data_IF_966889400520
#
_entry.id   IF_966889400520
#
_cell.length_a   1.000
_cell.length_b   1.000
_cell.length_c   1.000
_cell.angle_alpha   90.00
_cell.angle_beta   90.00
_cell.angle_gamma   90.00
#
_symmetry.space_group_name_H-M   'P 1'
#
loop_
_entity.id
_entity.type
_entity.pdbx_description
1 polymer ?
#
# COMPACT_ATOMS: atom_id res chain seq x y z
N UNK A 1 33.93 2.54 -27.03
CA UNK A 1 32.80 2.97 -27.81
C UNK A 1 32.17 3.67 -26.65
N UNK A 2 32.03 5.10 -27.41
CA UNK A 2 31.42 6.07 -26.54
C UNK A 2 29.96 6.05 -26.91
N UNK A 3 28.81 5.69 -25.70
CA UNK A 3 27.43 5.77 -26.38
C UNK A 3 26.85 7.16 -25.88
N UNK A 4 27.02 7.90 -27.14
CA UNK A 4 26.50 9.86 -27.24
C UNK A 4 24.75 9.71 -26.71
N UNK A 5 24.42 10.06 -25.72
CA UNK A 5 23.20 10.15 -25.44
C UNK A 5 22.54 11.20 -26.11
N UNK A 6 21.36 10.98 -27.17
CA UNK A 6 20.87 12.07 -27.52
C UNK A 6 19.83 12.94 -26.80
N UNK A 7 20.29 14.69 -27.03
CA UNK A 7 19.35 15.33 -26.46
C UNK A 7 18.09 15.50 -26.58
N UNK A 8 17.92 16.18 -25.10
CA UNK A 8 16.47 16.81 -25.01
C UNK A 8 15.21 16.58 -26.45
N UNK A 9 14.35 16.29 -26.28
CA UNK A 9 13.21 16.96 -26.01
C UNK A 9 11.82 15.85 -26.28
N UNK A 10 11.52 15.34 -25.11
CA UNK A 10 10.06 14.57 -24.94
C UNK A 10 9.77 14.68 -22.98
N UNK A 11 8.93 15.60 -22.76
CA UNK A 11 8.31 15.48 -21.61
C UNK A 11 7.35 14.44 -21.79
N UNK A 12 7.59 13.00 -21.92
CA UNK A 12 7.10 12.44 -22.19
C UNK A 12 6.80 11.87 -20.00
N UNK A 13 5.76 11.96 -19.93
CA UNK A 13 5.30 12.06 -18.58
C UNK A 13 5.56 10.38 -18.06
N UNK A 14 7.06 10.75 -17.85
CA UNK A 14 7.45 9.24 -17.04
C UNK A 14 6.74 9.45 -16.31
N UNK A 15 6.07 7.72 -15.92
CA UNK A 15 4.69 7.76 -15.33
C UNK A 15 5.79 7.60 -13.44
N UNK A 16 4.78 7.68 -12.57
CA UNK A 16 5.56 7.36 -11.18
C UNK A 16 6.19 6.15 -11.28
N UNK A 17 7.40 6.07 -11.11
CA UNK A 17 8.45 4.77 -11.05
C UNK A 17 8.41 4.19 -10.12
N UNK A 18 7.61 3.18 -9.81
CA UNK A 18 7.68 1.91 -8.58
C UNK A 18 8.10 0.68 -9.12
N UNK A 19 8.39 -0.09 -7.86
CA UNK A 19 9.30 -1.22 -8.08
C UNK A 19 7.94 -2.19 -6.75
N UNK A 20 7.80 -3.23 -7.32
CA UNK A 20 6.91 -4.27 -6.82
C UNK A 20 7.82 -5.72 -7.20
N UNK A 21 8.33 -5.87 -5.74
CA UNK A 21 8.70 -7.31 -5.65
C UNK A 21 7.71 -8.35 -4.82
N UNK A 22 7.74 -9.84 -5.53
CA UNK A 22 7.08 -10.93 -4.83
C UNK A 22 8.09 -11.32 -4.43
N UNK A 23 8.25 -11.62 -3.47
CA UNK A 23 9.04 -12.64 -2.26
C UNK A 23 7.99 -14.16 -2.14
N UNK A 24 8.79 -14.89 -1.47
CA UNK A 24 8.06 -16.42 -1.19
C UNK A 24 6.91 -16.15 -0.11
N UNK A 25 7.20 -15.48 0.43
CA UNK A 25 5.95 -15.24 1.68
C UNK A 25 5.64 -13.69 1.92
N UNK A 26 5.54 -12.96 0.85
CA UNK A 26 4.94 -11.30 1.00
C UNK A 26 5.05 -10.41 -0.74
N UNK A 27 4.33 -9.51 -0.72
CA UNK A 27 4.72 -8.46 -1.66
C UNK A 27 4.89 -7.44 -1.18
N UNK A 28 5.48 -6.85 -1.71
CA UNK A 28 6.52 -5.20 -1.26
C UNK A 28 6.28 -4.64 -2.51
N UNK A 29 6.48 -3.61 -2.05
CA UNK A 29 6.31 -1.85 -3.49
C UNK A 29 7.23 -1.15 -3.00
N UNK A 30 7.93 -0.65 -3.43
CA UNK A 30 8.88 0.42 -2.95
C UNK A 30 9.09 1.35 -3.85
N UNK A 31 9.07 3.02 -3.72
CA UNK A 31 9.17 4.20 -4.39
C UNK A 31 10.47 4.86 -5.32
N UNK A 32 10.56 4.68 -6.28
CA UNK A 32 12.15 5.10 -7.09
C UNK A 32 12.59 6.04 -7.08
N UNK A 33 11.55 7.47 -7.21
CA UNK A 33 11.52 8.38 -7.23
C UNK A 33 12.06 9.59 -5.38
N UNK A 34 11.89 8.96 -4.44
CA UNK A 34 12.12 9.04 -3.46
C UNK A 34 13.64 8.58 -3.05
N UNK A 35 14.91 9.24 -2.74
CA UNK A 35 16.02 8.81 -1.90
C UNK A 35 15.73 8.01 -0.89
N UNK A 36 16.29 7.18 -0.85
CA UNK A 36 15.93 5.57 0.36
C UNK A 36 15.43 4.76 0.05
N UNK A 37 14.61 4.92 -1.43
CA UNK A 37 13.63 3.95 -1.99
C UNK A 37 12.36 3.29 -0.88
N UNK A 38 12.08 4.23 -0.25
CA UNK A 38 10.65 3.77 1.08
C UNK A 38 9.96 3.08 0.38
N UNK A 39 8.75 2.53 1.44
CA UNK A 39 8.21 1.53 0.95
C UNK A 39 6.71 2.15 0.77
N UNK A 40 5.86 1.83 -0.54
CA UNK A 40 4.65 2.06 -0.89
C UNK A 40 3.51 1.02 -0.17
N UNK A 41 2.67 1.86 0.65
CA UNK A 41 1.78 1.08 1.33
C UNK A 41 0.55 0.38 0.54
N UNK A 42 0.66 -1.04 0.73
CA UNK A 42 -0.17 -1.68 -0.23
C UNK A 42 -1.33 -2.06 0.52
N UNK A 43 -2.61 -1.71 -0.35
CA UNK A 43 -4.34 -1.64 -0.30
C UNK A 43 -4.44 -3.20 0.04
N UNK A 44 -3.85 -4.24 -0.29
CA UNK A 44 -4.77 -6.00 -0.12
C UNK A 44 -3.01 -6.36 -0.41
N UNK A 45 -3.25 -7.95 -0.22
CA UNK A 45 -2.03 -8.99 -0.18
C UNK A 45 -0.89 -9.13 0.75
N UNK A 46 -1.67 -8.90 2.33
CA UNK A 46 -1.21 -8.54 3.37
C UNK A 46 -0.32 -9.66 3.85
N UNK A 47 1.14 -9.70 4.64
CA UNK A 47 1.31 -10.62 5.20
C UNK A 47 0.78 -11.04 6.30
N UNK A 48 -0.14 -12.10 7.00
CA UNK A 48 -1.10 -12.12 8.19
C UNK A 48 -0.15 -13.27 8.64
N UNK A 49 0.69 -13.66 8.32
CA UNK A 49 1.53 -15.02 8.63
C UNK A 49 3.22 -14.45 8.99
N UNK A 50 3.22 -12.89 9.24
CA UNK A 50 4.15 -12.20 9.57
C UNK A 50 4.37 -13.05 11.02
N UNK A 51 3.87 -13.21 11.85
CA UNK A 51 3.76 -13.88 13.39
C UNK A 51 2.55 -15.29 12.95
N UNK A 52 3.25 -16.34 13.49
CA UNK A 52 1.90 -17.44 13.85
C UNK A 52 0.26 -17.08 14.58
N UNK A 53 -0.57 -16.61 13.12
CA UNK A 53 -1.85 -16.82 13.98
C UNK A 53 -2.58 -18.08 14.91
N UNK A 54 -3.00 -17.54 16.30
CA UNK A 54 -2.65 -18.96 17.16
C UNK A 54 -5.04 -18.67 16.99
N UNK A 55 -5.19 -17.51 16.90
CA UNK A 55 -6.96 -17.47 16.83
C UNK A 55 -7.18 -16.26 15.71
N UNK A 56 -8.51 -16.07 15.00
CA UNK A 56 -9.20 -15.39 14.42
C UNK A 56 -10.66 -14.66 15.03
N UNK A 57 -11.15 -13.58 15.23
CA UNK A 57 -12.32 -13.45 15.46
C UNK A 57 -12.85 -11.76 14.24
N UNK A 58 -14.20 -12.54 13.87
CA UNK A 58 -14.84 -11.47 13.13
C UNK A 58 -15.62 -10.79 14.10
N UNK A 59 -15.84 -9.39 13.91
CA UNK A 59 -16.72 -8.99 14.43
C UNK A 59 -17.66 -8.36 13.37
N UNK A 60 -18.97 -8.51 13.40
CA UNK A 60 -19.70 -8.19 12.19
C UNK A 60 -20.50 -6.64 12.51
N UNK A 61 -20.66 -5.99 11.51
CA UNK A 61 -21.95 -4.67 11.40
C UNK A 61 -21.00 -4.29 13.22
N UNK A 62 -20.33 -3.53 12.72
CA UNK A 62 -19.85 -2.80 13.93
C UNK A 62 -20.47 -0.90 13.42
N UNK A 63 -20.01 -0.59 14.76
CA UNK A 63 -19.84 0.93 14.43
C UNK A 63 -19.36 2.31 13.40
N UNK A 64 -20.22 3.16 12.70
CA UNK A 64 -19.27 3.72 12.26
C UNK A 64 -18.19 4.55 13.15
N UNK A 65 -19.08 4.99 14.43
CA UNK A 65 -17.74 5.33 15.35
C UNK A 65 -16.38 4.51 15.64
N UNK A 66 -16.66 3.54 15.74
CA UNK A 66 -15.82 2.77 16.00
C UNK A 66 -14.45 2.87 14.83
N UNK A 67 -14.99 2.45 13.70
CA UNK A 67 -14.97 2.49 12.46
C UNK A 67 -13.88 3.60 12.44
N UNK A 68 -14.04 4.76 12.57
CA UNK A 68 -13.33 5.81 12.70
C UNK A 68 -12.71 6.39 14.01
N UNK A 69 -12.43 5.82 14.93
CA UNK A 69 -11.79 5.67 15.87
C UNK A 69 -10.67 4.91 15.76
N UNK A 70 -10.84 3.45 15.09
CA UNK A 70 -9.54 2.86 14.55
C UNK A 70 -8.43 3.98 13.17
N UNK A 71 -9.58 4.54 12.36
CA UNK A 71 -8.79 5.47 11.32
C UNK A 71 -7.99 6.51 12.41
N UNK A 72 -8.53 6.87 13.33
CA UNK A 72 -7.76 7.96 14.26
C UNK A 72 -6.35 7.12 14.66
N UNK A 73 -6.36 6.33 15.66
CA UNK A 73 -5.32 6.19 15.71
C UNK A 73 -4.49 5.43 14.93
N UNK A 74 -4.37 5.05 13.46
CA UNK A 74 -3.88 4.83 12.94
C UNK A 74 -3.54 5.88 12.08
N UNK A 75 -3.61 6.92 12.17
CA UNK A 75 -3.21 8.12 11.46
C UNK A 75 -2.47 9.12 12.45
N UNK A 76 -2.71 8.57 14.04
CA UNK A 76 -2.04 8.89 15.02
C UNK A 76 -0.60 8.24 15.52
N UNK A 77 -1.02 7.05 15.33
CA UNK A 77 0.42 6.45 15.44
C UNK A 77 0.94 5.55 14.16
N UNK A 78 1.51 6.37 13.01
CA UNK A 78 1.81 6.20 12.04
C UNK A 78 3.15 5.23 12.44
N UNK A 79 3.62 4.21 11.54
CA UNK A 79 4.83 3.42 11.27
C UNK A 79 5.99 4.80 11.23
N UNK A 80 7.17 4.41 11.84
CA UNK A 80 8.35 5.58 11.42
C UNK A 80 8.38 5.67 10.21
N UNK A 81 8.05 7.12 9.88
CA UNK A 81 8.06 7.84 8.48
C UNK A 81 9.13 7.59 7.46
N UNK A 82 10.23 6.97 7.87
CA UNK A 82 11.31 7.12 6.90
C UNK A 82 11.67 5.63 6.27
N UNK A 83 10.42 4.99 6.38
CA UNK A 83 10.48 3.65 5.89
C UNK A 83 8.76 3.69 4.83
N UNK A 84 8.35 4.74 5.04
CA UNK A 84 7.03 4.99 4.15
C UNK A 84 6.60 5.64 3.28
N UNK A 85 6.58 5.61 2.23
CA UNK A 85 6.61 6.63 0.91
C UNK A 85 4.64 6.95 0.63
N UNK A 86 4.59 8.30 0.46
CA UNK A 86 3.52 9.05 0.10
C UNK A 86 2.77 8.72 -0.81
N UNK A 87 3.69 7.86 -1.88
CA UNK A 87 3.12 7.25 -3.22
C UNK A 87 1.56 6.59 -3.01
N UNK A 88 1.01 6.40 -3.68
CA UNK A 88 -0.35 6.13 -3.83
C UNK A 88 0.12 4.59 -4.36
N UNK A 89 -0.52 3.30 -4.06
CA UNK A 89 -0.67 2.24 -4.69
C UNK A 89 -0.16 1.94 -6.37
N UNK A 90 0.59 1.86 -7.17
CA UNK A 90 0.92 2.04 -8.57
C UNK A 90 0.13 1.01 -8.97
N UNK A 91 -0.65 -0.27 -8.54
CA UNK A 91 -1.19 -0.99 -9.75
C UNK A 91 -2.83 -1.22 -9.41
N UNK A 92 -3.19 0.25 -10.07
CA UNK A 92 -4.49 0.84 -9.80
C UNK A 92 -5.07 0.32 -11.55
N UNK A 93 -4.75 -0.19 -11.96
CA UNK A 93 -5.55 -1.55 -13.60
C UNK A 93 -6.93 -1.92 -12.72
N UNK A 94 -8.38 -1.58 -13.84
CA UNK A 94 -9.40 -2.18 -13.80
C UNK A 94 -10.03 -1.37 -13.25
N UNK A 95 -11.42 -1.82 -12.97
CA UNK A 95 -12.91 -1.09 -12.50
C UNK A 95 -12.92 -2.29 -11.71
N UNK A 96 -13.66 -1.50 -10.42
CA UNK A 96 -14.65 -2.14 -9.28
C UNK A 96 -16.04 -1.90 -10.02
N UNK A 97 -16.62 -3.38 -9.94
CA UNK A 97 -18.29 -2.64 -10.25
C UNK A 97 -19.01 -3.20 -8.86
N UNK A 98 -18.18 -3.39 -7.92
CA UNK A 98 -18.92 -3.90 -6.42
C UNK A 98 -19.12 -2.29 -5.71
N UNK A 99 -20.57 -2.28 -5.15
CA UNK A 99 -20.96 -1.15 -4.50
C UNK A 99 -20.44 -1.01 -3.16
N UNK A 100 -19.83 -0.07 -2.79
CA UNK A 100 -18.72 0.20 -1.39
C UNK A 100 -20.12 -0.75 -0.47
N UNK A 101 -18.87 -1.19 0.61
CA UNK A 101 -19.94 -1.94 1.42
C UNK A 101 -20.67 -0.96 2.66
N UNK A 102 -21.80 -1.36 3.09
CA UNK A 102 -23.09 -0.57 3.95
C UNK A 102 -22.64 -0.59 4.85
N UNK A 103 -22.09 -1.96 5.65
CA UNK A 103 -21.23 -2.09 6.85
C UNK A 103 -19.73 -2.00 7.34
N UNK A 104 -19.17 -1.84 8.66
CA UNK A 104 -18.39 -2.60 8.65
C UNK A 104 -17.76 -3.55 9.11
N UNK A 105 -17.23 -4.88 8.86
CA UNK A 105 -17.05 -5.70 9.85
C UNK A 105 -15.15 -5.74 9.86
N UNK A 106 -15.08 -6.40 10.81
CA UNK A 106 -13.73 -6.01 11.36
C UNK A 106 -13.01 -7.80 11.98
N UNK A 107 -12.03 -7.89 11.13
CA UNK A 107 -11.48 -9.05 11.40
C UNK A 107 -10.00 -8.71 12.64
N UNK A 108 -9.69 -9.90 13.38
CA UNK A 108 -8.84 -9.58 14.31
C UNK A 108 -7.88 -10.89 14.61
N UNK A 109 -6.70 -10.32 14.21
CA UNK A 109 -5.79 -11.76 14.06
C UNK A 109 -4.64 -12.09 14.85
#
# INVERSE_FOLDING_TARGET
MSFSCPSKDEKSKRGQAAVIVLCKQELLAFNLEEPKCPQIRKPYLFSLHSSPITCLRLFEGCSTELYQSLQEVRITSPPPREHVSDMGWPAMGGYVRQAEPTSFDILVT
#
